data_IF_252097147401
#
_entry.id   IF_252097147401
#
_cell.length_a   1.000
_cell.length_b   1.000
_cell.length_c   1.000
_cell.angle_alpha   90.00
_cell.angle_beta   90.00
_cell.angle_gamma   90.00
#
_symmetry.space_group_name_H-M   'P 1'
#
loop_
_entity.id
_entity.type
_entity.pdbx_description
1 polymer ?
#
# COMPACT_ATOMS: atom_id res chain seq x y z
N UNK A 1 -7.40 -1.93 11.15
CA UNK A 1 -8.74 -2.42 10.83
C UNK A 1 -8.87 -0.87 9.52
N UNK A 2 -8.78 0.38 9.40
CA UNK A 2 -9.26 1.43 9.02
C UNK A 2 -8.79 1.34 7.35
N UNK A 3 -7.56 0.68 7.41
CA UNK A 3 -6.70 0.68 6.11
C UNK A 3 -7.60 -0.24 4.76
N UNK A 4 -8.30 -1.46 5.20
CA UNK A 4 -8.64 -1.64 4.21
C UNK A 4 -10.43 -2.00 4.46
N UNK A 5 -11.24 -1.15 4.31
CA UNK A 5 -13.07 -1.40 4.70
C UNK A 5 -13.84 -2.27 4.68
N UNK A 6 -13.63 -2.77 3.07
CA UNK A 6 -13.95 -4.01 2.79
C UNK A 6 -13.52 -5.80 3.35
N UNK A 7 -12.36 -5.34 4.01
CA UNK A 7 -11.82 -6.50 5.06
C UNK A 7 -12.77 -6.72 6.12
N UNK A 8 -13.10 -8.29 6.77
CA UNK A 8 -13.57 -8.77 7.42
C UNK A 8 -12.27 -9.13 8.86
N UNK A 9 -12.63 -8.63 9.99
CA UNK A 9 -12.13 -9.70 11.16
C UNK A 9 -12.31 -10.65 11.68
N UNK A 10 -11.17 -11.23 12.09
CA UNK A 10 -10.11 -10.81 11.57
C UNK A 10 -8.99 -11.07 10.59
N UNK A 11 -8.42 -9.97 10.30
CA UNK A 11 -7.51 -10.23 8.62
C UNK A 11 -6.87 -10.82 8.67
N UNK A 12 -6.56 -11.51 6.95
CA UNK A 12 -6.03 -12.54 6.72
C UNK A 12 -5.19 -12.44 5.60
N UNK A 13 -4.03 -13.57 5.78
CA UNK A 13 -3.20 -13.21 4.12
C UNK A 13 -4.51 -13.52 2.89
N UNK A 14 -5.07 -14.46 3.54
CA UNK A 14 -6.06 -14.47 1.95
C UNK A 14 -6.97 -13.39 1.66
N UNK A 15 -7.37 -12.69 2.03
CA UNK A 15 -7.37 -11.13 2.09
C UNK A 15 -6.87 -10.39 2.00
N UNK A 16 -5.78 -10.26 2.15
CA UNK A 16 -4.31 -9.47 1.49
C UNK A 16 -3.79 -9.96 0.11
N UNK A 17 -3.91 -11.47 -0.13
CA UNK A 17 -3.96 -11.80 -1.70
C UNK A 17 -4.66 -11.88 -2.46
N UNK A 18 -6.13 -11.59 -1.82
CA UNK A 18 -7.26 -11.45 -2.88
C UNK A 18 -7.51 -9.73 -3.03
N UNK A 19 -6.98 -8.74 -2.50
CA UNK A 19 -6.78 -7.06 -2.49
C UNK A 19 -5.89 -7.11 -3.45
N UNK A 20 -4.26 -7.86 -3.54
CA UNK A 20 -3.37 -7.64 -4.17
C UNK A 20 -4.13 -7.55 -5.84
N UNK A 21 -4.73 -9.44 -5.98
CA UNK A 21 -4.96 -9.79 -7.22
C UNK A 21 -6.01 -8.42 -7.93
N UNK A 22 -6.95 -7.87 -7.07
CA UNK A 22 -7.99 -6.92 -7.61
C UNK A 22 -7.15 -5.42 -7.88
N UNK A 23 -6.28 -5.11 -7.63
CA UNK A 23 -5.07 -4.10 -7.34
C UNK A 23 -3.94 -4.19 -8.28
N UNK A 24 -3.60 -2.86 -8.13
CA UNK A 24 -1.82 -2.36 -9.09
C UNK A 24 -0.93 -1.72 -8.17
N UNK A 25 0.36 -1.81 -8.44
CA UNK A 25 1.85 -1.26 -7.63
C UNK A 25 2.07 -1.86 -6.45
N UNK A 26 1.13 -3.00 -5.91
CA UNK A 26 1.37 -3.41 -4.42
C UNK A 26 3.25 -3.24 -4.09
N UNK A 27 3.63 -2.29 -3.56
CA UNK A 27 4.46 -2.27 -2.97
C UNK A 27 4.94 -2.19 -1.46
N UNK A 28 6.04 -2.73 -1.25
CA UNK A 28 6.52 -2.95 0.25
C UNK A 28 7.83 -1.79 0.63
N UNK A 29 7.49 -1.18 1.88
CA UNK A 29 8.63 -0.44 2.53
C UNK A 29 9.36 -1.50 3.30
N UNK A 30 11.21 -1.47 3.11
CA UNK A 30 12.19 -2.12 3.71
C UNK A 30 12.71 -1.62 4.78
N UNK A 31 13.28 -2.09 5.99
CA UNK A 31 14.17 -1.07 6.55
C UNK A 31 14.60 -2.13 7.85
N UNK A 32 16.28 -2.39 7.87
CA UNK A 32 17.10 -3.33 8.75
C UNK A 32 16.60 -4.81 8.11
N UNK A 33 16.32 -4.77 6.78
CA UNK A 33 16.08 -6.45 6.13
C UNK A 33 14.32 -6.75 6.51
N UNK A 34 13.89 -5.77 7.45
CA UNK A 34 12.20 -6.45 7.58
C UNK A 34 11.39 -5.25 6.71
N UNK A 35 10.01 -6.12 6.20
CA UNK A 35 9.02 -5.24 5.59
C UNK A 35 8.50 -4.93 6.60
N UNK A 36 8.36 -3.21 6.60
CA UNK A 36 7.83 -2.30 7.89
C UNK A 36 6.72 -1.07 6.96
N UNK A 37 6.07 -1.48 5.82
CA UNK A 37 5.14 -0.93 4.91
C UNK A 37 4.39 -1.39 3.88
N UNK A 38 3.85 -0.78 3.21
CA UNK A 38 2.98 -1.94 2.44
C UNK A 38 1.66 -0.96 1.66
N UNK A 39 2.01 -0.26 0.22
CA UNK A 39 0.68 0.51 -0.02
C UNK A 39 0.33 -0.76 -1.46
N UNK A 40 -0.71 0.17 -2.29
CA UNK A 40 -0.84 -0.41 -3.28
C UNK A 40 -2.14 0.92 -3.81
N UNK A 41 -2.34 0.59 -5.55
CA UNK A 41 -3.58 1.57 -6.13
C UNK A 41 -4.82 0.87 -6.23
N UNK A 42 -5.79 1.41 -5.62
CA UNK A 42 -7.43 0.56 -5.69
C UNK A 42 -8.05 1.24 -7.03
N UNK A 43 -7.62 2.65 -7.77
CA UNK A 43 -7.82 2.74 -8.96
C UNK A 43 -7.08 3.07 -9.43
N UNK A 44 -7.39 3.47 -10.78
CA UNK A 44 -6.15 4.08 -11.80
C UNK A 44 -6.70 4.14 -12.94
N UNK A 45 -5.92 5.27 -13.71
CA UNK A 45 -6.94 5.65 -14.82
C UNK A 45 -5.44 6.18 -15.54
N UNK A 46 -5.13 5.96 -16.44
CA UNK A 46 -4.03 6.00 -17.34
C UNK A 46 -4.05 7.68 -17.89
N UNK A 47 -3.31 8.62 -17.64
CA UNK A 47 -3.39 9.96 -17.97
C UNK A 47 -3.66 10.68 -17.30
N UNK A 48 -4.28 10.22 -16.77
CA UNK A 48 -5.46 10.89 -15.30
C UNK A 48 -5.40 10.59 -13.69
N UNK A 49 -5.35 9.97 -12.86
CA UNK A 49 -4.94 9.62 -11.88
C UNK A 49 -4.84 8.18 -11.32
N UNK A 50 -4.10 7.96 -10.13
CA UNK A 50 -4.49 7.09 -9.19
C UNK A 50 -4.38 7.43 -7.79
N UNK A 51 -5.42 6.34 -7.20
CA UNK A 51 -6.30 6.37 -5.84
C UNK A 51 -5.46 5.48 -4.81
N UNK A 52 -4.48 5.77 -3.81
CA UNK A 52 -3.66 5.41 -3.20
C UNK A 52 -4.77 4.56 -1.89
N UNK A 53 -4.23 2.95 -1.75
CA UNK A 53 -4.81 1.97 -1.08
C UNK A 53 -4.28 1.58 -0.29
N UNK A 54 -4.49 0.42 0.59
CA UNK A 54 -4.09 -0.36 1.94
C UNK A 54 -2.76 0.07 2.21
N UNK A 55 -2.73 1.30 2.62
CA UNK A 55 -1.67 2.05 3.07
C UNK A 55 -1.48 1.54 4.85
N UNK A 56 -0.70 0.67 4.73
CA UNK A 56 0.15 0.09 6.18
C UNK A 56 1.18 0.25 6.79
N UNK A 57 1.49 -0.12 7.97
CA UNK A 57 2.54 0.06 8.54
C UNK A 57 2.96 -0.43 10.05
N UNK A 58 4.26 -1.40 10.01
CA UNK A 58 4.26 -2.08 10.82
C UNK A 58 4.28 -1.57 12.20
N UNK A 59 3.69 -1.77 13.29
CA UNK A 59 3.33 -1.19 15.01
C UNK A 59 4.78 -0.48 15.29
N UNK A 60 5.78 -1.52 15.28
CA UNK A 60 7.11 -0.97 15.87
C UNK A 60 7.66 0.11 14.86
N UNK A 61 7.41 0.38 13.84
CA UNK A 61 8.28 1.04 13.22
C UNK A 61 6.96 2.78 12.80
N UNK A 62 6.25 2.49 13.49
CA UNK A 62 5.13 4.15 13.30
C UNK A 62 5.75 5.00 13.55
N UNK A 63 5.72 6.37 13.38
CA UNK A 63 6.02 7.90 13.24
C UNK A 63 7.46 7.77 12.81
N UNK A 64 8.73 7.00 12.40
CA UNK A 64 9.64 6.90 11.52
C UNK A 64 9.64 7.02 10.51
N UNK A 65 8.40 7.70 9.92
CA UNK A 65 8.25 8.25 8.46
C UNK A 65 8.29 7.27 7.04
N UNK A 66 7.88 5.89 7.84
CA UNK A 66 7.85 4.70 6.74
C UNK A 66 6.46 5.37 5.83
N UNK A 67 5.27 5.65 5.90
CA UNK A 67 4.11 6.14 5.50
C UNK A 67 4.70 7.14 4.10
N UNK A 68 5.24 8.35 5.13
CA UNK A 68 5.88 9.37 3.87
C UNK A 68 6.78 8.99 2.64
N UNK A 69 7.68 8.05 2.99
CA UNK A 69 8.80 7.32 2.15
C UNK A 69 7.77 6.52 1.18
N UNK A 70 6.43 5.85 1.49
CA UNK A 70 6.31 4.98 0.69
C UNK A 70 5.45 5.71 -0.32
N UNK A 71 4.40 6.49 0.11
CA UNK A 71 3.60 7.20 -0.35
C UNK A 71 4.20 8.15 -1.49
N UNK A 72 5.14 8.84 -1.41
CA UNK A 72 6.60 9.37 -2.40
C UNK A 72 6.81 8.33 -3.33
N UNK A 73 7.17 7.00 -3.00
CA UNK A 73 7.44 6.65 -3.65
C UNK A 73 6.18 6.26 -4.50
N UNK A 74 5.08 5.56 -4.42
CA UNK A 74 3.87 5.29 -5.05
C UNK A 74 3.56 6.56 -6.00
N UNK A 75 3.97 7.94 -5.32
CA UNK A 75 3.45 8.97 -6.78
C UNK A 75 4.07 9.03 -7.58
N UNK A 76 5.32 8.47 -7.51
CA UNK A 76 6.27 8.23 -8.59
C UNK A 76 6.02 7.58 -9.65
N UNK A 77 5.39 5.93 -9.11
CA UNK A 77 5.19 5.10 -9.40
C UNK A 77 3.86 5.29 -10.46
N UNK A 78 2.96 6.27 -9.94
CA UNK A 78 1.56 6.52 -10.77
C UNK A 78 2.19 7.47 -11.87
N UNK A 79 3.00 8.82 -11.75
CA UNK A 79 3.69 9.39 -12.66
C UNK A 79 4.19 8.72 -13.49
N UNK A 80 5.27 7.68 -13.36
CA UNK A 80 5.76 7.00 -14.12
C UNK A 80 5.00 5.91 -15.33
N UNK A 81 3.98 5.34 -14.86
CA UNK A 81 3.24 4.06 -15.32
C UNK A 81 1.84 4.08 -15.27
N UNK A 82 1.25 4.93 -14.71
CA UNK A 82 0.04 5.60 -15.26
C UNK A 82 -0.78 6.83 -15.79
#
# INVERSE_FOLDING_TARGET
FYCYPKAIWPFSVAQLAAAIAERRGSTVAVHDGQVVGFANFYQWQHGDFCALGNMMVAPAARGLGVARYLIGVMENLAREQY
#
